data_IF_223271401627
#
_entry.id   IF_223271401627
#
_cell.length_a   1.000
_cell.length_b   1.000
_cell.length_c   1.000
_cell.angle_alpha   90.00
_cell.angle_beta   90.00
_cell.angle_gamma   90.00
#
_symmetry.space_group_name_H-M   'P 1'
#
loop_
_entity.id
_entity.type
_entity.pdbx_description
1 polymer ?
#
# COMPACT_ATOMS: atom_id res chain seq x y z
N UNK A 1 8.38 34.16 -2.28
CA UNK A 1 8.27 34.31 -3.84
C UNK A 1 7.50 32.18 -3.90
N UNK A 2 6.02 32.30 -4.23
CA UNK A 2 5.11 31.01 -4.25
C UNK A 2 6.24 31.31 -5.76
N UNK A 3 6.86 30.01 -6.46
CA UNK A 3 7.04 29.97 -7.76
C UNK A 3 5.50 28.93 -8.96
N UNK A 4 5.13 28.28 -8.27
CA UNK A 4 4.13 27.44 -8.57
C UNK A 4 3.23 27.02 -7.62
N UNK A 5 2.06 26.50 -8.06
CA UNK A 5 0.85 25.85 -6.94
C UNK A 5 0.02 25.12 -7.82
N UNK A 6 -0.43 23.99 -7.33
CA UNK A 6 -1.39 23.05 -7.66
C UNK A 6 -1.07 22.19 -9.10
N UNK A 7 0.20 22.55 -9.47
CA UNK A 7 1.40 21.54 -10.55
C UNK A 7 1.33 20.40 -10.14
N UNK A 8 1.39 19.62 -11.26
CA UNK A 8 2.14 18.44 -11.19
C UNK A 8 4.04 18.88 -10.42
N UNK A 9 4.28 17.77 -9.87
CA UNK A 9 5.85 17.96 -9.16
C UNK A 9 6.55 16.14 -9.42
N UNK A 10 7.67 16.39 -9.97
CA UNK A 10 8.39 14.79 -9.71
C UNK A 10 9.13 14.89 -9.03
N UNK A 11 8.89 14.24 -8.10
CA UNK A 11 9.69 13.74 -6.62
C UNK A 11 10.18 12.51 -6.38
N UNK A 12 10.85 12.16 -6.46
CA UNK A 12 11.81 10.87 -6.32
C UNK A 12 11.75 9.69 -7.33
N UNK A 13 11.43 9.89 -8.29
CA UNK A 13 10.81 9.66 -10.09
C UNK A 13 9.84 9.30 -10.11
N UNK A 14 8.75 9.75 -9.11
CA UNK A 14 7.13 9.75 -9.15
C UNK A 14 6.68 11.25 -9.78
N UNK A 15 5.82 10.41 -10.97
CA UNK A 15 4.93 12.23 -10.55
C UNK A 15 3.77 11.78 -10.25
N UNK A 16 3.76 13.29 -9.02
CA UNK A 16 2.77 13.67 -8.06
C UNK A 16 1.60 14.58 -8.90
N UNK A 17 0.63 14.23 -9.09
CA UNK A 17 -0.65 15.36 -9.57
C UNK A 17 -1.54 15.93 -8.41
N UNK A 18 -2.09 16.78 -8.95
CA UNK A 18 -2.77 17.47 -7.48
C UNK A 18 -3.72 16.62 -7.44
N UNK A 19 -4.59 15.85 -6.37
CA UNK A 19 -5.44 15.19 -5.94
C UNK A 19 -4.84 13.74 -5.32
N UNK A 20 -3.91 13.97 -6.33
CA UNK A 20 -3.08 12.27 -5.87
C UNK A 20 -2.92 11.69 -4.18
N UNK A 21 -3.29 11.05 -3.76
CA UNK A 21 -3.21 10.46 -2.31
C UNK A 21 -1.75 10.33 -2.30
N UNK A 22 -0.73 11.04 -1.60
CA UNK A 22 0.19 10.59 -0.64
C UNK A 22 0.03 10.15 0.36
N UNK A 23 0.78 9.02 0.69
CA UNK A 23 0.72 7.99 2.16
C UNK A 23 1.74 7.65 2.41
N UNK A 24 2.27 7.50 3.92
CA UNK A 24 3.58 6.95 4.03
C UNK A 24 3.82 6.76 5.55
N UNK A 25 5.05 5.95 5.86
CA UNK A 25 4.78 5.30 6.86
C UNK A 25 6.49 5.27 7.16
N UNK A 26 6.99 4.43 7.62
CA UNK A 26 8.10 4.22 8.31
C UNK A 26 9.13 3.22 7.05
N UNK A 27 8.42 2.64 6.33
CA UNK A 27 9.28 1.80 5.32
C UNK A 27 9.42 2.94 3.98
N UNK A 28 8.21 3.67 3.71
CA UNK A 28 8.51 5.06 2.78
C UNK A 28 6.93 5.70 2.82
N UNK A 29 7.18 6.40 1.47
CA UNK A 29 6.10 6.88 0.75
C UNK A 29 5.65 6.25 -0.42
N UNK A 30 4.56 6.31 -0.55
CA UNK A 30 3.89 5.88 -1.84
C UNK A 30 2.74 6.90 -2.25
N UNK A 31 2.39 7.19 -3.95
CA UNK A 31 1.66 8.01 -4.33
C UNK A 31 0.73 7.27 -4.70
N UNK A 32 -0.64 7.73 -4.71
CA UNK A 32 -2.00 7.00 -5.26
C UNK A 32 -2.42 7.60 -6.27
N UNK A 33 -2.45 7.34 -7.56
CA UNK A 33 -3.48 8.40 -8.45
C UNK A 33 -4.70 8.39 -7.90
N UNK A 34 -5.76 9.52 -8.42
CA UNK A 34 -6.86 9.98 -8.12
C UNK A 34 -7.81 8.92 -8.28
N UNK A 35 -7.61 8.66 -9.89
CA UNK A 35 -8.21 7.89 -10.25
C UNK A 35 -8.30 6.47 -10.03
N UNK A 36 -7.73 5.89 -9.41
CA UNK A 36 -7.05 4.45 -9.22
C UNK A 36 -7.64 4.65 -7.21
N UNK A 37 -8.01 5.49 -6.56
CA UNK A 37 -7.86 5.67 -4.90
C UNK A 37 -9.54 4.62 -4.90
N UNK A 38 -10.53 4.43 -5.47
CA UNK A 38 -11.52 3.71 -5.34
C UNK A 38 -11.45 2.45 -5.43
N UNK A 39 -10.08 1.66 -6.35
CA UNK A 39 -9.85 0.45 -6.48
C UNK A 39 -9.00 -0.02 -5.44
N UNK A 40 -7.74 1.10 -5.49
CA UNK A 40 -6.36 0.35 -4.10
C UNK A 40 -6.64 0.58 -3.01
N UNK A 41 -7.80 1.34 -2.46
CA UNK A 41 -7.65 1.43 -1.28
C UNK A 41 -8.33 0.35 -0.44
N UNK A 42 -9.42 -0.23 -1.12
CA UNK A 42 -10.12 -1.59 -0.72
C UNK A 42 -9.30 -2.85 -0.72
N UNK A 43 -8.60 -2.79 -1.85
CA UNK A 43 -7.54 -4.03 -2.31
C UNK A 43 -6.45 -3.97 -1.42
N UNK A 44 -5.72 -2.76 -0.64
CA UNK A 44 -4.81 -2.56 0.13
C UNK A 44 -5.36 -3.05 1.64
N UNK A 45 -6.38 -2.66 2.23
CA UNK A 45 -7.54 -3.46 2.96
C UNK A 45 -7.27 -4.75 3.01
N UNK A 46 -8.10 -5.18 1.63
CA UNK A 46 -8.13 -6.54 1.92
C UNK A 46 -7.28 -7.51 1.86
N UNK A 47 -5.63 -6.83 1.80
CA UNK A 47 -4.52 -7.67 1.50
C UNK A 47 -4.20 -7.67 2.85
N UNK A 48 -4.01 -6.48 3.88
CA UNK A 48 -3.86 -6.28 5.10
C UNK A 48 -4.53 -7.46 5.88
N UNK A 49 -5.98 -7.65 5.35
CA UNK A 49 -7.01 -8.87 6.88
C UNK A 49 -6.32 -9.78 6.56
N UNK A 50 -5.98 -10.55 4.81
CA UNK A 50 -5.22 -11.51 4.58
C UNK A 50 -4.25 -11.86 5.33
N UNK A 51 -2.90 -11.03 5.59
CA UNK A 51 -1.95 -11.22 6.27
C UNK A 51 -1.71 -11.41 7.81
N UNK A 52 -2.63 -10.59 8.34
CA UNK A 52 -3.54 -10.39 9.93
C UNK A 52 -3.89 -11.78 9.79
N UNK A 53 -4.67 -12.87 8.76
CA UNK A 53 -4.98 -14.40 9.42
C UNK A 53 -3.31 -14.99 9.42
N UNK A 54 -2.67 -14.55 7.88
CA UNK A 54 -1.05 -15.58 7.83
C UNK A 54 -0.21 -15.40 9.47
N UNK A 55 -0.05 -14.00 9.62
CA UNK A 55 0.24 -13.39 11.15
C UNK A 55 0.14 -14.36 12.43
N UNK A 56 -1.74 -14.72 12.32
CA UNK A 56 -1.93 -15.34 13.39
C UNK A 56 -1.68 -16.58 13.47
N UNK A 57 -1.61 -17.39 12.13
CA UNK A 57 -1.30 -18.98 12.43
C UNK A 57 0.19 -19.06 12.49
N UNK A 58 0.94 -18.03 12.16
CA UNK A 58 2.78 -18.47 12.47
C UNK A 58 2.72 -18.19 14.29
N UNK A 59 1.90 -16.83 14.51
CA UNK A 59 2.24 -16.95 15.95
C UNK A 59 1.87 -18.34 16.83
N UNK A 60 0.41 -18.75 16.20
CA UNK A 60 0.41 -20.49 16.91
C UNK A 60 1.45 -21.39 16.61
N UNK A 61 2.83 -21.47 15.91
CA UNK A 61 3.48 -22.50 15.46
C UNK A 61 3.48 -23.02 14.38
N UNK A 62 2.83 -22.55 13.40
CA UNK A 62 2.16 -23.13 12.08
C UNK A 62 3.55 -22.83 11.29
N UNK A 63 3.70 -23.98 9.88
CA UNK A 63 4.81 -23.74 9.02
C UNK A 63 4.27 -22.69 7.91
N UNK A 64 5.31 -21.80 7.48
CA UNK A 64 5.42 -20.99 6.87
C UNK A 64 4.50 -21.50 5.42
N UNK A 65 5.26 -22.43 4.73
CA UNK A 65 4.52 -23.28 3.63
C UNK A 65 2.93 -23.58 3.84
N UNK A 66 2.62 -24.42 4.82
CA UNK A 66 1.75 -24.51 4.85
C UNK A 66 0.53 -23.56 5.21
N UNK A 67 0.76 -22.51 5.45
CA UNK A 67 0.35 -21.64 5.28
C UNK A 67 -0.03 -20.51 4.26
N UNK A 68 0.89 -20.67 3.61
CA UNK A 68 0.95 -20.09 2.01
C UNK A 68 0.59 -20.54 1.47
N UNK A 69 0.48 -22.37 1.14
CA UNK A 69 -0.16 -22.86 0.47
C UNK A 69 -2.13 -22.67 0.43
N UNK A 70 -2.15 -22.27 2.54
CA UNK A 70 -3.78 -22.08 2.36
C UNK A 70 -4.19 -20.76 2.09
N UNK A 71 -3.55 -20.03 2.22
CA UNK A 71 -4.07 -18.64 2.23
C UNK A 71 -3.84 -17.56 0.84
N UNK A 72 -1.95 -18.00 0.56
CA UNK A 72 -1.54 -17.60 -0.53
C UNK A 72 -1.32 -15.92 -0.37
N UNK A 73 -1.07 -15.71 0.50
CA UNK A 73 -0.49 -14.72 0.91
C UNK A 73 1.01 -14.67 1.76
N UNK A 74 2.30 -14.26 1.75
CA UNK A 74 3.24 -13.78 2.24
C UNK A 74 3.26 -12.91 3.37
#
# INVERSE_FOLDING_TARGET
IVVDHRCPVNCGDVLVNTGDIVFGDIDGVVVIPKELEEEVIPLALKKVDKENLTRNELLKGAMLKDVYVKYGVL
#
